data_IF_501231338106
#
_entry.id   IF_501231338106
#
_cell.length_a   1.000
_cell.length_b   1.000
_cell.length_c   1.000
_cell.angle_alpha   90.00
_cell.angle_beta   90.00
_cell.angle_gamma   90.00
#
_symmetry.space_group_name_H-M   'P 1'
#
loop_
_entity.id
_entity.type
_entity.pdbx_description
1 polymer ?
#
# COMPACT_ATOMS: atom_id res chain seq x y z
N UNK A 1 -10.41 21.53 2.15
CA UNK A 1 -9.37 20.00 1.71
C UNK A 1 -7.96 20.33 3.15
N UNK A 2 -7.93 19.45 3.92
CA UNK A 2 -6.69 19.67 4.54
C UNK A 2 -5.44 19.09 3.62
N UNK A 3 -4.75 20.65 3.27
CA UNK A 3 -3.31 19.58 2.61
C UNK A 3 -2.67 19.01 3.86
N UNK A 4 -2.05 17.56 3.08
CA UNK A 4 -1.51 16.51 3.83
C UNK A 4 -0.22 17.59 4.23
N UNK A 5 0.42 17.35 5.29
CA UNK A 5 0.99 18.12 6.22
C UNK A 5 2.64 17.91 5.87
N UNK A 6 2.90 16.71 5.44
CA UNK A 6 4.02 16.28 4.13
C UNK A 6 4.53 17.02 3.44
N UNK A 7 3.30 17.22 2.21
CA UNK A 7 3.13 17.75 1.24
C UNK A 7 3.80 19.58 1.61
N UNK A 8 3.04 19.48 2.36
CA UNK A 8 3.02 21.35 2.96
C UNK A 8 4.45 21.88 3.79
N UNK A 9 5.61 20.49 4.12
CA UNK A 9 6.90 20.46 4.29
C UNK A 9 7.57 20.78 3.34
N UNK A 10 7.51 20.02 2.39
CA UNK A 10 8.06 20.04 0.74
C UNK A 10 7.62 21.45 0.12
N UNK A 11 6.44 21.88 -0.07
CA UNK A 11 6.03 23.00 -0.49
C UNK A 11 6.51 24.56 0.47
N UNK A 12 6.92 24.09 1.45
CA UNK A 12 7.56 25.61 2.85
C UNK A 12 8.79 25.56 2.28
N UNK A 13 9.61 24.15 2.40
CA UNK A 13 11.04 23.55 1.87
C UNK A 13 11.24 24.75 0.50
N UNK A 14 10.75 24.06 -0.12
CA UNK A 14 10.91 25.06 -1.69
C UNK A 14 10.99 26.20 -1.89
N UNK A 15 9.68 26.88 -1.37
CA UNK A 15 8.95 27.95 -0.98
C UNK A 15 10.45 29.14 -0.18
N UNK A 16 11.29 28.53 1.00
CA UNK A 16 12.21 28.82 1.50
C UNK A 16 13.81 28.71 1.10
N UNK A 17 13.74 28.23 -0.13
CA UNK A 17 14.72 27.27 -0.54
C UNK A 17 15.70 26.49 -0.04
N UNK A 18 15.26 25.90 1.10
CA UNK A 18 15.58 25.10 1.90
C UNK A 18 15.42 23.64 1.61
N UNK A 19 15.19 23.22 0.33
CA UNK A 19 14.75 21.78 0.02
C UNK A 19 16.32 20.93 0.46
N UNK A 20 16.01 19.55 1.12
CA UNK A 20 16.88 19.00 1.08
C UNK A 20 16.93 18.24 -0.36
N UNK A 21 18.70 17.55 -0.50
CA UNK A 21 18.85 16.94 -1.67
C UNK A 21 18.18 15.55 -1.74
N UNK A 22 17.73 14.81 -0.40
CA UNK A 22 17.45 13.32 -0.12
C UNK A 22 16.10 13.34 1.22
N UNK A 23 15.18 12.88 0.97
CA UNK A 23 14.35 12.84 1.42
C UNK A 23 13.47 10.91 1.74
N UNK A 24 13.23 10.73 2.90
CA UNK A 24 13.09 9.27 2.79
C UNK A 24 11.53 9.71 3.58
N UNK A 25 10.01 9.14 2.60
CA UNK A 25 9.00 9.39 2.71
C UNK A 25 8.67 7.55 3.84
N UNK A 26 7.88 7.67 4.84
CA UNK A 26 7.33 6.58 5.69
C UNK A 26 6.23 6.58 5.77
N UNK A 27 5.54 5.26 6.10
CA UNK A 27 4.41 4.97 6.65
C UNK A 27 4.63 3.54 7.43
N UNK A 28 3.92 3.55 8.96
CA UNK A 28 3.42 2.53 9.50
C UNK A 28 2.61 1.49 9.17
N UNK A 29 1.88 1.80 8.02
CA UNK A 29 0.64 1.14 7.99
C UNK A 29 0.66 1.34 6.47
N UNK A 30 0.13 0.11 5.76
CA UNK A 30 -0.31 -0.02 4.08
C UNK A 30 -0.82 1.00 3.18
N UNK A 31 -0.07 2.40 3.40
CA UNK A 31 0.00 3.20 2.54
C UNK A 31 -0.06 3.46 1.30
N UNK A 32 -0.44 3.49 0.10
CA UNK A 32 0.05 3.98 -1.34
C UNK A 32 1.41 5.02 -1.30
N UNK A 33 2.48 4.90 -0.99
CA UNK A 33 3.19 5.70 -1.11
C UNK A 33 3.84 5.90 -2.38
N UNK A 34 3.71 5.22 -3.60
CA UNK A 34 3.78 5.64 -4.78
C UNK A 34 2.70 6.78 -5.05
N UNK A 35 1.63 6.44 -4.72
CA UNK A 35 0.55 7.66 -5.35
C UNK A 35 0.59 9.32 -4.25
N UNK A 36 1.59 8.89 -3.01
CA UNK A 36 1.78 9.71 -2.30
C UNK A 36 3.27 10.97 -2.77
N UNK A 37 3.98 9.91 -2.91
CA UNK A 37 5.37 10.50 -3.68
C UNK A 37 5.01 11.07 -4.97
N UNK A 38 4.18 10.35 -5.76
CA UNK A 38 3.94 10.99 -7.26
C UNK A 38 3.10 12.61 -6.98
N UNK A 39 2.19 13.06 -6.04
CA UNK A 39 1.98 14.18 -5.32
C UNK A 39 2.92 15.01 -5.14
N UNK A 40 4.02 14.79 -4.63
CA UNK A 40 5.60 15.24 -4.47
C UNK A 40 5.91 15.48 -5.70
N UNK A 41 6.52 14.67 -6.29
CA UNK A 41 6.66 15.07 -7.66
C UNK A 41 6.03 16.52 -8.70
N UNK A 42 4.52 16.28 -8.59
CA UNK A 42 3.92 16.72 -9.29
C UNK A 42 4.41 18.42 -8.63
N UNK A 43 3.85 18.34 -7.59
CA UNK A 43 4.79 19.65 -6.44
C UNK A 43 5.87 20.49 -6.96
N UNK A 44 6.87 19.35 -7.00
CA UNK A 44 8.33 19.47 -7.29
C UNK A 44 8.18 19.87 -9.01
N UNK A 45 7.42 19.75 -10.24
CA UNK A 45 7.51 19.70 -11.34
C UNK A 45 6.72 21.26 -11.75
N UNK A 46 5.43 21.63 -10.46
CA UNK A 46 4.75 22.98 -10.46
C UNK A 46 5.99 23.67 -10.23
N UNK A 47 6.32 23.86 -9.41
CA UNK A 47 7.13 25.09 -8.05
C UNK A 47 8.59 24.97 -8.96
N UNK A 48 8.90 24.14 -9.48
CA UNK A 48 10.45 24.27 -9.69
C UNK A 48 11.07 24.50 -11.35
N UNK A 49 9.99 23.17 -12.29
CA UNK A 49 10.45 23.46 -13.46
C UNK A 49 9.47 24.39 -13.98
N UNK A 50 8.64 24.79 -13.64
CA UNK A 50 7.29 25.34 -14.04
C UNK A 50 6.85 24.68 -14.94
N UNK A 51 6.83 23.61 -15.01
CA UNK A 51 6.39 22.90 -16.22
C UNK A 51 5.08 22.32 -16.28
N UNK A 52 4.12 22.24 -17.71
CA UNK A 52 2.80 21.88 -17.91
C UNK A 52 2.55 20.19 -17.77
N UNK A 53 3.97 19.88 -17.60
CA UNK A 53 3.83 18.45 -17.65
C UNK A 53 3.19 17.64 -16.10
N UNK A 54 3.08 18.73 -15.06
CA UNK A 54 2.30 18.06 -13.92
C UNK A 54 0.45 17.61 -14.27
N UNK A 55 -0.04 18.55 -14.99
CA UNK A 55 -1.09 18.55 -15.55
C UNK A 55 -1.31 17.45 -16.13
N UNK A 56 -0.68 16.65 -17.02
CA UNK A 56 -0.93 15.90 -18.16
C UNK A 56 -0.57 14.43 -17.52
N UNK A 57 0.13 14.69 -16.49
CA UNK A 57 0.46 12.96 -16.37
C UNK A 57 -0.38 12.21 -14.98
N UNK A 58 -0.68 11.56 -14.93
CA UNK A 58 -1.61 10.41 -14.42
C UNK A 58 -1.42 9.86 -13.28
N UNK A 59 -0.15 9.12 -13.19
CA UNK A 59 0.80 7.80 -12.61
C UNK A 59 2.05 8.04 -12.47
N UNK A 60 2.90 7.88 -11.94
CA UNK A 60 4.33 7.76 -11.60
C UNK A 60 4.90 6.98 -13.01
N UNK A 61 4.80 6.13 -13.49
CA UNK A 61 5.45 5.23 -14.71
C UNK A 61 4.56 6.65 -15.95
N UNK A 62 3.92 7.05 -16.21
CA UNK A 62 4.00 7.58 -17.20
C UNK A 62 5.07 8.94 -17.28
N UNK A 63 5.48 9.09 -16.74
CA UNK A 63 6.51 10.41 -16.20
C UNK A 63 7.72 10.70 -17.56
N UNK A 64 7.76 11.08 -18.35
CA UNK A 64 8.61 11.31 -20.04
C UNK A 64 9.25 12.50 -19.25
N UNK A 65 9.87 12.52 -18.45
CA UNK A 65 11.06 13.66 -18.05
C UNK A 65 12.14 12.86 -17.87
N UNK A 66 13.40 13.55 -18.86
CA UNK A 66 14.63 13.27 -19.36
C UNK A 66 15.42 12.68 -18.39
N UNK A 67 15.22 13.80 -17.08
CA UNK A 67 16.01 14.15 -15.47
C UNK A 67 15.37 13.34 -14.74
N UNK A 68 14.47 12.82 -15.14
CA UNK A 68 13.70 11.95 -13.86
C UNK A 68 14.02 9.97 -14.31
N UNK A 69 14.50 9.82 -12.82
CA UNK A 69 14.67 7.94 -13.25
C UNK A 69 13.88 7.26 -11.84
N UNK A 70 13.71 6.59 -11.86
CA UNK A 70 12.67 5.41 -11.08
C UNK A 70 13.78 3.99 -10.59
N UNK A 71 13.68 3.72 -9.77
CA UNK A 71 14.75 2.42 -9.26
C UNK A 71 13.68 1.74 -8.43
N UNK A 72 12.75 0.94 -9.26
CA UNK A 72 11.71 -0.08 -8.35
C UNK A 72 12.95 -1.61 -8.13
N UNK A 73 11.73 -2.08 -7.24
CA UNK A 73 12.13 -3.45 -6.72
C UNK A 73 11.91 -4.52 -8.01
N UNK A 74 12.47 -5.83 -8.37
CA UNK A 74 12.57 -6.72 -9.38
C UNK A 74 11.04 -7.41 -9.39
N UNK A 75 11.03 -7.99 -10.23
CA UNK A 75 10.30 -9.01 -9.92
C UNK A 75 10.40 -9.94 -8.83
N UNK A 76 11.27 -10.40 -8.50
CA UNK A 76 11.71 -10.86 -7.02
C UNK A 76 11.71 -10.14 -5.83
N UNK A 77 11.19 -8.90 -6.13
CA UNK A 77 11.13 -7.85 -4.80
C UNK A 77 12.28 -7.40 -4.37
N UNK A 78 13.51 -7.45 -5.06
CA UNK A 78 14.79 -6.88 -4.80
C UNK A 78 14.92 -6.00 -5.49
N UNK A 79 16.10 -5.14 -4.79
CA UNK A 79 16.72 -4.10 -5.25
C UNK A 79 17.86 -4.69 -5.75
N UNK A 80 18.33 -4.38 -7.33
CA UNK A 80 19.75 -4.97 -8.23
C UNK A 80 20.49 -3.65 -8.03
N UNK A 81 21.96 -4.27 -7.36
CA UNK A 81 22.79 -3.16 -7.06
C UNK A 81 23.41 -2.79 -8.97
N UNK A 82 23.05 -3.71 -9.56
CA UNK A 82 23.50 -2.66 -11.27
C UNK A 82 22.87 -1.86 -11.61
N UNK A 83 21.59 -2.20 -11.56
CA UNK A 83 20.41 -1.08 -11.51
C UNK A 83 20.75 0.04 -10.78
N UNK A 84 20.67 -0.01 -9.78
CA UNK A 84 21.45 1.75 -8.77
C UNK A 84 22.63 1.92 -9.44
N UNK A 85 23.79 1.42 -9.81
CA UNK A 85 24.97 1.82 -10.31
C UNK A 85 24.91 2.28 -11.96
N UNK A 86 24.06 1.56 -13.04
CA UNK A 86 23.52 2.30 -14.42
C UNK A 86 22.74 3.34 -13.42
N UNK A 87 21.60 3.73 -13.11
CA UNK A 87 21.57 4.84 -13.00
C UNK A 87 21.85 6.31 -12.43
N UNK A 88 23.11 6.13 -11.22
CA UNK A 88 23.61 6.77 -10.47
C UNK A 88 24.74 7.25 -11.27
N UNK A 89 25.59 6.10 -12.38
CA UNK A 89 26.16 6.70 -13.73
C UNK A 89 25.32 7.66 -14.53
N UNK A 90 24.42 7.71 -14.96
CA UNK A 90 23.11 7.99 -16.08
C UNK A 90 23.22 9.90 -15.03
N UNK A 91 23.09 9.79 -13.59
CA UNK A 91 23.05 11.03 -13.02
C UNK A 91 24.05 11.69 -13.12
N UNK A 92 25.34 11.53 -12.95
CA UNK A 92 26.61 12.16 -12.86
C UNK A 92 26.76 13.04 -14.10
N UNK A 93 26.21 12.38 -15.28
CA UNK A 93 26.31 12.81 -16.46
C UNK A 93 25.20 14.73 -16.44
N UNK A 94 25.56 15.39 -17.49
CA UNK A 94 25.06 16.58 -17.54
C UNK A 94 23.34 16.48 -17.32
N UNK A 95 22.76 17.52 -16.89
CA UNK A 95 21.17 17.22 -16.71
C UNK A 95 20.80 17.58 -18.49
N UNK A 96 19.92 17.21 -18.82
CA UNK A 96 19.19 16.86 -20.06
C UNK A 96 18.50 18.07 -20.52
N UNK A 97 18.04 18.72 -19.39
CA UNK A 97 17.04 19.79 -19.46
C UNK A 97 17.61 21.40 -19.15
N UNK A 98 17.28 21.97 -19.78
CA UNK A 98 17.08 23.53 -19.59
C UNK A 98 17.25 23.92 -18.02
N UNK A 99 16.21 23.43 -17.05
CA UNK A 99 16.21 23.63 -15.90
C UNK A 99 17.14 23.00 -15.03
N UNK A 100 17.56 22.02 -15.26
CA UNK A 100 19.36 20.94 -14.75
C UNK A 100 18.38 20.73 -13.26
N UNK A 101 17.30 20.16 -13.46
CA UNK A 101 16.82 19.64 -11.59
C UNK A 101 16.87 18.39 -12.11
N UNK A 102 17.40 17.04 -11.38
CA UNK A 102 17.37 15.64 -11.53
C UNK A 102 16.98 15.19 -10.03
N UNK A 103 15.36 14.35 -10.56
CA UNK A 103 15.05 13.73 -9.75
C UNK A 103 15.09 12.03 -9.47
N UNK A 104 15.62 11.61 -8.65
CA UNK A 104 15.56 10.10 -8.77
C UNK A 104 14.80 9.93 -7.74
N UNK A 105 13.95 8.86 -7.75
CA UNK A 105 13.07 7.75 -6.67
C UNK A 105 13.32 6.84 -6.65
N UNK A 106 13.65 6.10 -5.48
CA UNK A 106 13.88 4.45 -5.24
C UNK A 106 12.61 4.00 -4.38
N UNK A 107 11.73 3.24 -4.68
CA UNK A 107 10.57 2.77 -4.13
C UNK A 107 11.35 1.62 -3.14
N UNK A 108 10.52 1.48 -2.02
CA UNK A 108 10.66 0.57 -1.50
C UNK A 108 11.94 -0.05 -0.75
N UNK A 109 12.98 1.14 -0.24
CA UNK A 109 13.99 1.18 -0.12
C UNK A 109 14.93 0.21 0.86
N UNK A 110 13.46 -0.61 1.75
CA UNK A 110 13.95 -1.64 2.75
C UNK A 110 14.20 -2.90 2.22
N UNK A 111 13.82 -2.99 0.41
CA UNK A 111 14.26 -4.18 0.27
C UNK A 111 15.62 -4.34 -0.95
N UNK A 112 16.46 -3.05 -0.37
CA UNK A 112 17.67 -3.18 -1.09
C UNK A 112 18.79 -3.62 -0.66
N UNK A 113 19.94 -4.76 -0.99
CA UNK A 113 20.65 -5.53 -0.14
C UNK A 113 22.27 -4.84 0.14
N UNK A 114 22.72 -5.41 1.33
CA UNK A 114 23.54 -4.58 1.46
C UNK A 114 24.91 -4.10 0.60
N UNK A 115 24.86 -4.51 -0.34
CA UNK A 115 25.58 -4.14 -1.56
C UNK A 115 25.34 -2.73 -2.39
N UNK A 116 23.36 -2.94 -3.02
CA UNK A 116 23.23 -1.88 -3.58
C UNK A 116 22.82 -0.78 -2.44
N UNK A 117 22.28 -0.89 -1.43
CA UNK A 117 22.55 0.25 -0.26
C UNK A 117 23.64 0.95 -0.01
N UNK A 118 25.16 0.34 0.03
CA UNK A 118 25.98 0.95 -0.12
C UNK A 118 26.48 1.80 -1.04
N UNK A 119 26.35 1.07 -2.37
CA UNK A 119 26.57 1.75 -3.63
C UNK A 119 25.87 3.67 -3.30
N UNK A 120 24.70 3.64 -2.91
CA UNK A 120 23.63 4.80 -2.65
C UNK A 120 23.76 5.64 -1.78
N UNK A 121 24.43 5.24 -0.69
CA UNK A 121 25.17 5.79 0.49
C UNK A 121 26.42 6.84 -0.27
N UNK A 122 27.30 6.24 -0.83
CA UNK A 122 28.26 7.53 -1.25
C UNK A 122 27.40 8.27 -2.23
N UNK A 123 26.38 8.09 -2.72
CA UNK A 123 25.70 9.06 -4.11
C UNK A 123 24.76 9.88 -2.92
N UNK A 124 24.57 9.98 -1.69
CA UNK A 124 23.86 10.81 -1.14
C UNK A 124 24.43 11.23 -0.21
N UNK A 125 25.72 10.75 0.48
CA UNK A 125 26.74 11.73 1.06
C UNK A 125 27.39 13.20 0.41
N UNK A 126 27.58 12.68 -1.36
CA UNK A 126 28.20 13.41 -2.11
C UNK A 126 27.52 13.44 -3.77
N UNK A 127 26.01 14.36 -3.12
CA UNK A 127 24.77 14.06 -4.34
C UNK A 127 25.54 15.03 -5.62
N UNK A 128 25.05 14.48 -6.14
CA UNK A 128 24.94 15.28 -7.79
C UNK A 128 24.54 16.76 -7.47
N UNK A 129 25.28 17.76 -8.35
CA UNK A 129 24.49 19.36 -8.49
C UNK A 129 22.76 18.95 -9.24
N UNK A 130 22.04 19.84 -7.87
CA UNK A 130 20.61 19.46 -8.14
C UNK A 130 19.62 18.29 -8.45
N UNK A 131 20.32 17.50 -7.75
CA UNK A 131 19.69 16.13 -7.67
C UNK A 131 18.91 16.24 -6.55
N UNK A 132 17.42 15.77 -6.55
CA UNK A 132 16.39 15.67 -5.26
C UNK A 132 16.42 13.62 -5.01
N UNK A 133 16.79 13.64 -3.94
CA UNK A 133 16.73 11.99 -4.24
C UNK A 133 14.93 11.68 -3.13
N UNK A 134 14.02 10.58 -3.32
CA UNK A 134 12.85 10.66 -2.93
C UNK A 134 13.17 8.93 -2.59
N UNK A 135 13.11 8.69 -1.51
CA UNK A 135 12.61 7.00 -0.72
C UNK A 135 11.45 7.22 -0.16
N UNK A 136 11.11 5.74 -0.67
CA UNK A 136 9.81 5.32 0.30
C UNK A 136 10.21 3.80 0.76
N UNK A 137 9.50 3.57 2.07
CA UNK A 137 9.32 2.42 2.50
C UNK A 137 8.27 2.13 3.60
N UNK A 138 7.43 1.58 3.64
CA UNK A 138 5.97 1.19 4.35
C UNK A 138 6.92 0.33 5.73
N UNK A 139 8.58 0.12 5.77
CA UNK A 139 8.98 -1.13 6.75
C UNK A 139 10.08 -0.05 6.91
N UNK A 140 9.84 1.48 7.92
CA UNK A 140 10.63 1.93 8.46
C UNK A 140 11.88 1.40 9.15
N UNK A 141 11.43 0.64 9.92
CA UNK A 141 12.20 -0.27 10.96
C UNK A 141 13.82 -0.93 10.51
N UNK A 142 13.42 -1.59 8.41
CA UNK A 142 13.98 -2.51 7.97
C UNK A 142 15.04 -1.49 7.52
N UNK A 143 14.63 -0.14 7.04
CA UNK A 143 15.68 0.79 6.87
C UNK A 143 16.95 1.02 7.46
N UNK A 144 18.25 0.61 6.72
CA UNK A 144 19.45 1.41 7.39
C UNK A 144 19.97 2.26 8.21
N UNK A 145 20.46 2.30 9.21
CA UNK A 145 20.11 3.85 9.94
C UNK A 145 21.03 4.54 9.26
N UNK A 146 21.81 4.01 8.36
CA UNK A 146 23.03 5.15 7.59
C UNK A 146 22.19 5.96 6.37
N UNK A 147 20.81 5.22 5.64
CA UNK A 147 20.26 5.86 4.97
C UNK A 147 19.17 6.72 6.16
N UNK A 148 19.06 6.65 7.22
CA UNK A 148 17.88 7.57 7.93
C UNK A 148 18.76 8.79 8.25
N UNK A 149 19.60 8.80 8.80
CA UNK A 149 20.94 9.66 9.04
C UNK A 149 21.12 10.36 8.28
N UNK A 150 20.67 10.27 6.93
CA UNK A 150 21.23 11.21 5.69
C UNK A 150 20.26 11.73 4.85
N UNK A 151 19.09 11.08 5.47
CA UNK A 151 17.84 11.61 4.77
C UNK A 151 16.79 12.66 5.39
N UNK A 152 15.70 13.59 5.27
CA UNK A 152 14.90 14.06 6.14
C UNK A 152 13.89 13.03 6.11
N UNK A 153 13.52 12.45 7.35
CA UNK A 153 12.54 11.63 7.35
C UNK A 153 11.24 12.40 7.17
N UNK A 154 10.56 11.73 6.66
CA UNK A 154 8.70 12.39 6.63
C UNK A 154 7.75 11.55 6.96
N UNK A 155 7.30 11.16 8.05
CA UNK A 155 6.53 10.57 8.22
C UNK A 155 5.06 10.54 7.20
N UNK A 156 4.12 9.51 6.32
CA UNK A 156 2.91 10.30 6.12
C UNK A 156 2.14 9.30 6.59
N UNK A 157 1.28 10.29 7.17
CA UNK A 157 -0.19 10.29 8.17
C UNK A 157 -1.49 9.53 7.38
N UNK A 158 -1.46 8.35 7.37
CA UNK A 158 -2.72 7.85 7.20
C UNK A 158 -4.15 8.87 7.23
N UNK A 159 -4.88 8.69 5.95
CA UNK A 159 -5.95 9.50 5.58
C UNK A 159 -6.82 9.28 6.75
N UNK A 160 -7.52 9.98 6.95
CA UNK A 160 -8.91 9.65 8.11
C UNK A 160 -9.93 8.80 7.44
N UNK A 161 -10.28 7.62 8.03
CA UNK A 161 -11.25 6.95 7.35
C UNK A 161 -12.47 7.89 6.56
N UNK A 162 -13.31 9.04 7.92
CA UNK A 162 -13.90 9.86 6.87
C UNK A 162 -13.70 10.75 5.90
N UNK A 163 -12.28 11.24 5.70
CA UNK A 163 -11.90 11.58 4.73
C UNK A 163 -11.76 10.32 3.49
N UNK A 164 -11.29 9.25 3.87
CA UNK A 164 -11.28 8.55 2.41
C UNK A 164 -12.95 7.89 2.02
N UNK A 165 -14.08 8.06 3.21
CA UNK A 165 -15.19 7.66 2.95
C UNK A 165 -16.01 9.19 1.57
N UNK A 166 -15.44 10.26 1.92
CA UNK A 166 -15.71 11.40 1.56
C UNK A 166 -15.16 11.47 -0.15
N UNK A 167 -13.84 11.08 -0.02
CA UNK A 167 -13.35 11.14 -1.37
C UNK A 167 -13.74 9.32 -2.31
N UNK A 168 -14.59 8.42 -1.80
CA UNK A 168 -14.92 7.28 -2.01
C UNK A 168 -16.30 7.22 -2.94
N UNK A 169 -16.86 8.20 -1.69
CA UNK A 169 -18.77 7.89 -1.85
C UNK A 169 -18.94 8.52 -3.55
N UNK A 170 -18.48 9.78 -4.34
CA UNK A 170 -18.49 9.59 -5.60
C UNK A 170 -18.82 8.23 -6.05
N UNK A 171 -17.89 7.12 -6.25
CA UNK A 171 -17.28 6.50 -6.78
C UNK A 171 -18.24 5.66 -6.19
N UNK A 172 -18.88 4.80 -5.45
CA UNK A 172 -19.80 3.73 -4.28
C UNK A 172 -20.54 4.34 -3.80
N UNK A 173 -21.83 4.05 -4.09
CA UNK A 173 -23.41 4.13 -3.81
C UNK A 173 -23.78 2.61 -2.52
N UNK A 174 -23.24 1.78 -2.72
CA UNK A 174 -23.18 0.81 -1.70
C UNK A 174 -22.39 1.02 -0.69
N UNK A 175 -22.91 1.80 0.83
CA UNK A 175 -22.83 1.92 1.90
C UNK A 175 -21.81 0.55 2.53
N UNK A 176 -22.04 -0.51 2.16
CA UNK A 176 -21.34 -1.49 3.12
C UNK A 176 -20.27 -1.39 1.72
N UNK A 177 -19.80 -1.64 0.48
CA UNK A 177 -19.04 -1.29 0.19
C UNK A 177 -18.13 -0.33 0.59
N UNK A 178 -18.60 0.86 0.38
CA UNK A 178 -17.98 2.00 0.25
C UNK A 178 -17.19 1.92 1.73
N UNK A 179 -18.17 1.76 3.28
CA UNK A 179 -17.42 0.86 4.02
C UNK A 179 -15.94 0.72 4.10
N UNK A 180 -16.24 -0.80 3.57
CA UNK A 180 -15.08 -1.87 3.36
C UNK A 180 -13.75 -1.26 2.48
N UNK A 181 -14.21 -0.87 1.51
CA UNK A 181 -13.47 0.29 0.43
C UNK A 181 -12.27 1.04 1.06
N UNK A 182 -13.05 2.33 1.94
CA UNK A 182 -12.22 2.99 2.81
C UNK A 182 -11.42 2.34 4.05
N UNK A 183 -11.87 1.11 4.64
CA UNK A 183 -10.82 0.48 5.19
C UNK A 183 -9.93 -0.22 4.38
N UNK A 184 -10.14 -0.49 3.65
CA UNK A 184 -9.03 -1.54 2.30
C UNK A 184 -7.78 -0.26 1.83
N UNK A 185 -8.96 0.08 1.51
CA UNK A 185 -7.54 1.26 0.34
C UNK A 185 -7.30 2.91 0.78
N UNK A 186 -5.94 3.15 0.45
CA UNK A 186 -5.56 3.99 0.90
C UNK A 186 -5.60 5.12 0.05
N UNK A 187 -6.36 5.30 -0.87
CA UNK A 187 -7.03 6.22 -2.00
C UNK A 187 -8.29 5.29 -3.12
N UNK A 188 -8.91 6.59 -3.57
CA UNK A 188 -10.00 6.40 -4.17
C UNK A 188 -9.61 6.44 -5.88
N UNK A 189 -8.23 6.36 -6.01
CA UNK A 189 -8.16 5.90 -7.45
C UNK A 189 -8.29 4.89 -7.82
N UNK A 190 -7.68 3.65 -6.65
CA UNK A 190 -7.41 2.37 -6.63
C UNK A 190 -9.20 1.76 -7.16
N UNK A 191 -9.68 2.43 -7.05
CA UNK A 191 -11.30 1.88 -7.06
C UNK A 191 -11.98 2.27 -8.72
N UNK A 192 -11.07 2.77 -9.49
CA UNK A 192 -11.02 3.52 -10.23
C UNK A 192 -10.59 2.66 -11.36
N UNK A 193 -9.57 1.85 -10.95
CA UNK A 193 -9.15 0.68 -11.98
C UNK A 193 -9.48 -0.94 -11.07
N UNK A 194 -10.46 -0.85 -10.71
CA UNK A 194 -10.63 -2.44 -9.74
C UNK A 194 -11.94 -2.72 -10.59
N UNK A 195 -11.17 -4.21 -11.19
CA UNK A 195 -12.73 -4.78 -12.00
C UNK A 195 -14.01 -5.29 -11.04
N UNK A 196 -14.75 -4.22 -10.90
CA UNK A 196 -15.92 -4.11 -10.45
C UNK A 196 -17.03 -5.55 -10.46
N UNK A 197 -16.57 -6.19 -11.46
CA UNK A 197 -17.35 -7.12 -11.94
C UNK A 197 -16.68 -8.64 -10.91
N UNK A 198 -15.42 -8.82 -11.27
CA UNK A 198 -14.60 -9.91 -10.23
C UNK A 198 -14.96 -9.59 -8.91
N UNK A 199 -14.72 -8.15 -8.15
CA UNK A 199 -15.25 -7.68 -6.96
C UNK A 199 -16.11 -8.08 -6.32
N UNK A 200 -17.65 -7.86 -7.63
CA UNK A 200 -18.63 -7.71 -6.71
C UNK A 200 -19.60 -9.08 -6.71
N UNK A 201 -18.71 -10.51 -7.46
CA UNK A 201 -18.91 -11.63 -7.57
C UNK A 201 -18.20 -12.19 -6.05
N UNK A 202 -17.00 -11.87 -6.18
CA UNK A 202 -16.62 -12.34 -4.97
C UNK A 202 -16.69 -12.29 -3.96
N UNK A 203 -17.44 -11.01 -4.00
CA UNK A 203 -17.52 -10.19 -2.05
C UNK A 203 -19.09 -11.20 -2.04
N UNK A 204 -20.40 -11.32 -2.95
CA UNK A 204 -21.09 -12.14 -2.69
C UNK A 204 -21.26 -13.54 -2.37
N UNK A 205 -20.22 -14.25 -3.54
CA UNK A 205 -19.43 -15.13 -2.77
C UNK A 205 -19.40 -15.69 -1.56
N UNK A 206 -18.35 -14.95 -0.94
CA UNK A 206 -17.41 -14.89 -0.07
C UNK A 206 -18.52 -14.39 1.78
N UNK A 207 -19.57 -14.04 0.87
CA UNK A 207 -20.36 -13.92 2.66
C UNK A 207 -21.67 -14.93 2.47
N UNK A 208 -21.59 -15.31 1.19
CA UNK A 208 -22.97 -17.12 1.13
C UNK A 208 -21.80 -17.94 1.71
N UNK A 209 -20.71 -17.75 1.55
CA UNK A 209 -20.38 -19.21 2.04
C UNK A 209 -19.78 -18.61 3.66
N UNK A 210 -19.25 -17.23 4.11
CA UNK A 210 -19.43 -17.09 5.52
C UNK A 210 -20.75 -17.66 6.41
N UNK A 211 -21.81 -17.24 5.99
CA UNK A 211 -23.14 -17.41 6.01
C UNK A 211 -23.46 -18.87 6.92
N UNK A 212 -23.02 -19.89 5.50
CA UNK A 212 -23.09 -21.59 5.64
C UNK A 212 -22.16 -22.03 6.62
N UNK A 213 -20.63 -21.17 6.77
CA UNK A 213 -19.70 -21.27 7.66
C UNK A 213 -20.32 -21.90 8.84
N UNK A 214 -21.39 -20.53 9.89
CA UNK A 214 -21.88 -20.84 11.11
C UNK A 214 -22.32 -22.19 11.60
N UNK A 215 -23.06 -22.90 10.32
CA UNK A 215 -23.86 -24.04 10.64
C UNK A 215 -23.02 -25.25 10.56
N UNK A 216 -22.42 -25.35 9.68
CA UNK A 216 -21.35 -26.05 8.95
C UNK A 216 -19.69 -25.68 8.63
N UNK A 217 -18.81 -25.91 9.40
CA UNK A 217 -17.41 -25.12 9.57
C UNK A 217 -16.42 -25.76 8.03
N UNK A 218 -17.15 -26.87 7.91
CA UNK A 218 -16.51 -27.67 6.31
C UNK A 218 -16.60 -26.40 5.35
N UNK A 219 -17.65 -26.08 4.79
CA UNK A 219 -18.58 -24.91 3.93
C UNK A 219 -17.31 -24.00 4.37
N UNK A 220 -16.54 -23.14 5.14
CA UNK A 220 -15.81 -22.17 5.03
C UNK A 220 -14.20 -22.96 4.25
N UNK A 221 -14.05 -23.75 4.17
CA UNK A 221 -12.88 -24.59 3.34
C UNK A 221 -13.22 -25.27 2.29
N UNK A 222 -14.19 -25.63 1.68
CA UNK A 222 -14.68 -26.06 0.69
C UNK A 222 -15.16 -24.88 -0.46
N UNK A 223 -15.92 -24.05 0.38
CA UNK A 223 -16.45 -22.96 -0.63
C UNK A 223 -15.32 -21.58 -0.89
N UNK A 224 -14.45 -21.75 0.28
CA UNK A 224 -13.27 -20.53 -0.30
C UNK A 224 -12.34 -21.74 -1.17
N UNK A 225 -12.29 -22.73 -1.62
CA UNK A 225 -11.15 -23.53 -1.99
C UNK A 225 -12.25 -23.43 -3.65
N UNK A 226 -13.50 -23.86 -3.93
CA UNK A 226 -13.72 -23.33 -5.15
C UNK A 226 -13.23 -21.67 -5.82
N UNK A 227 -14.11 -20.93 -4.97
CA UNK A 227 -13.83 -19.31 -5.46
C UNK A 227 -12.59 -18.46 -5.28
N UNK A 228 -11.48 -19.13 -4.80
CA UNK A 228 -10.39 -18.36 -4.34
C UNK A 228 -9.65 -18.61 -5.60
N UNK A 229 -9.60 -17.63 -5.88
CA UNK A 229 -8.28 -17.66 -7.35
C UNK A 229 -6.93 -16.74 -7.15
N UNK A 230 -5.60 -17.05 -8.26
CA UNK A 230 -4.61 -15.52 -7.99
C UNK A 230 -5.21 -14.46 -8.76
N UNK A 231 -6.11 -14.17 -9.00
CA UNK A 231 -7.01 -13.02 -9.88
C UNK A 231 -7.84 -12.18 -8.52
N UNK A 232 -8.43 -13.04 -7.42
CA UNK A 232 -9.46 -12.53 -6.01
C UNK A 232 -8.93 -12.19 -5.01
N UNK A 233 -7.44 -12.88 -5.43
CA UNK A 233 -6.85 -13.16 -4.33
C UNK A 233 -6.72 -12.01 -3.02
N UNK A 234 -6.38 -10.91 -3.61
CA UNK A 234 -6.23 -9.70 -2.54
C UNK A 234 -7.77 -9.19 -2.42
N UNK A 235 -8.84 -9.25 -2.78
CA UNK A 235 -10.19 -9.07 -2.85
C UNK A 235 -10.84 -10.19 -1.18
N UNK A 236 -10.42 -11.15 -1.38
CA UNK A 236 -10.50 -12.34 -0.20
C UNK A 236 -10.22 -12.22 0.80
N UNK A 237 -8.79 -11.72 0.73
CA UNK A 237 -8.15 -11.40 1.94
C UNK A 237 -8.21 -10.43 2.63
N UNK A 238 -8.62 -9.26 2.22
CA UNK A 238 -8.94 -8.14 2.52
C UNK A 238 -10.56 -8.29 3.04
N UNK A 239 -11.36 -8.85 2.34
CA UNK A 239 -13.00 -8.56 2.92
C UNK A 239 -12.53 -9.80 4.29
N UNK A 240 -11.99 -11.07 4.06
CA UNK A 240 -12.00 -11.35 5.42
C UNK A 240 -11.32 -11.02 6.54
N UNK A 241 -10.12 -10.08 6.81
CA UNK A 241 -9.32 -9.45 7.29
C UNK A 241 -10.11 -8.52 7.93
N UNK A 242 -10.89 -7.54 6.96
CA UNK A 242 -11.87 -6.38 7.65
C UNK A 242 -13.13 -7.09 8.61
N UNK A 243 -13.55 -8.40 7.79
CA UNK A 243 -14.88 -8.97 8.55
C UNK A 243 -14.75 -9.65 10.04
N UNK A 244 -13.25 -10.51 10.24
CA UNK A 244 -12.87 -10.83 11.26
C UNK A 244 -12.65 -9.89 12.07
N UNK A 245 -11.97 -8.64 11.55
CA UNK A 245 -11.73 -7.29 12.78
C UNK A 245 -13.25 -6.74 13.16
N UNK A 246 -14.10 -6.85 12.08
CA UNK A 246 -15.65 -6.32 13.26
C UNK A 246 -16.17 -7.26 14.23
N UNK A 247 -15.49 -8.45 14.19
CA UNK A 247 -15.99 -9.52 15.04
C UNK A 247 -15.64 -9.30 16.54
N UNK A 248 -13.75 -8.84 16.18
CA UNK A 248 -13.17 -8.48 17.34
C UNK A 248 -13.10 -6.84 17.89
N UNK A 249 -13.91 -6.23 17.11
CA UNK A 249 -13.61 -5.01 17.86
C UNK A 249 -15.19 -4.74 18.55
N UNK A 250 -15.12 -4.65 20.28
CA UNK A 250 -15.81 -4.28 21.18
C UNK A 250 -16.22 -2.86 20.48
N UNK A 251 -17.38 -2.70 19.86
CA UNK A 251 -18.30 -1.55 19.42
C UNK A 251 -18.29 -0.45 19.72
N UNK A 252 -17.76 0.73 19.04
CA UNK A 252 -17.92 1.87 18.87
C UNK A 252 -18.82 2.93 18.17
N UNK A 253 -20.09 2.85 18.71
CA UNK A 253 -21.25 2.89 18.32
C UNK A 253 -21.24 3.97 16.89
N UNK A 254 -20.59 4.58 16.95
CA UNK A 254 -19.99 5.63 15.88
C UNK A 254 -20.22 5.20 14.56
N UNK A 255 -19.80 3.90 14.13
CA UNK A 255 -19.58 3.69 12.46
C UNK A 255 -20.40 2.18 12.49
N UNK A 256 -21.63 2.15 11.61
CA UNK A 256 -22.43 1.05 11.39
C UNK A 256 -21.86 0.33 10.11
N UNK A 257 -20.72 -0.89 10.58
CA UNK A 257 -18.89 -0.94 10.06
C UNK A 257 -20.08 -2.03 8.85
N UNK A 258 -20.75 -2.70 8.39
CA UNK A 258 -21.26 -3.51 7.73
C UNK A 258 -23.22 -3.73 8.25
N UNK A 259 -23.78 -2.78 7.50
CA UNK A 259 -25.48 -2.95 8.29
C UNK A 259 -26.12 -3.76 7.66
N UNK A 260 -25.74 -4.45 6.09
CA UNK A 260 -26.58 -5.70 5.73
C UNK A 260 -25.63 -6.79 6.30
N UNK A 261 -24.74 -7.25 7.01
CA UNK A 261 -23.97 -7.92 7.65
C UNK A 261 -23.97 -8.23 9.14
N UNK A 262 -24.66 -6.90 9.64
CA UNK A 262 -24.71 -7.23 10.94
C UNK A 262 -25.16 -8.09 11.89
N UNK A 263 -26.50 -8.90 11.04
CA UNK A 263 -26.77 -10.21 11.58
C UNK A 263 -25.83 -11.61 11.70
N UNK A 264 -24.91 -11.22 10.46
CA UNK A 264 -24.22 -12.65 10.21
C UNK A 264 -22.80 -12.31 11.69
N UNK A 265 -22.30 -11.08 11.71
CA UNK A 265 -21.30 -10.63 12.51
C UNK A 265 -22.01 -11.22 14.04
N UNK A 266 -23.16 -10.43 14.17
CA UNK A 266 -23.66 -10.70 15.55
C UNK A 266 -23.58 -12.30 15.80
N UNK A 267 -23.95 -13.38 14.77
CA UNK A 267 -24.19 -14.63 14.97
C UNK A 267 -22.42 -15.21 15.17
N UNK A 268 -21.33 -14.85 14.61
CA UNK A 268 -20.15 -15.12 14.37
C UNK A 268 -19.64 -14.77 15.94
N UNK A 269 -20.18 -13.67 16.81
CA UNK A 269 -19.94 -13.11 18.00
C UNK A 269 -20.05 -14.07 19.05
N UNK A 270 -21.05 -15.34 18.66
CA UNK A 270 -21.47 -15.88 19.78
C UNK A 270 -20.84 -17.36 19.73
N UNK A 271 -19.98 -17.40 18.95
CA UNK A 271 -18.76 -18.37 18.80
C UNK A 271 -17.28 -18.17 19.32
N UNK A 272 -17.21 -18.88 20.09
CA UNK A 272 -15.91 -18.67 21.16
C UNK A 272 -14.88 -19.33 20.43
N UNK A 273 -14.11 -18.09 19.15
CA UNK A 273 -12.97 -18.63 18.16
C UNK A 273 -12.41 -17.59 18.23
N UNK A 274 -10.94 -17.86 18.38
CA UNK A 274 -9.64 -17.06 18.03
C UNK A 274 -9.05 -16.12 16.88
N UNK A 275 -10.01 -15.68 16.70
CA UNK A 275 -10.34 -14.17 15.63
C UNK A 275 -8.94 -13.62 15.38
N UNK A 276 -8.35 -13.11 16.85
CA UNK A 276 -7.17 -12.50 16.67
C UNK A 276 -6.09 -13.19 16.20
N UNK A 277 -6.07 -14.69 15.86
CA UNK A 277 -5.27 -15.69 15.35
C UNK A 277 -5.36 -15.61 13.66
N UNK A 278 -6.71 -15.89 13.23
CA UNK A 278 -7.23 -15.71 12.32
C UNK A 278 -6.95 -14.40 11.63
N UNK A 279 -7.20 -13.24 12.01
CA UNK A 279 -6.44 -11.82 11.46
C UNK A 279 -4.74 -11.69 11.24
N UNK A 280 -4.01 -12.43 12.34
CA UNK A 280 -2.70 -12.50 12.29
C UNK A 280 -2.40 -12.74 10.53
N UNK A 281 -2.83 -14.37 10.53
CA UNK A 281 -2.58 -15.25 9.57
C UNK A 281 -2.95 -14.79 8.54
N UNK A 282 -4.52 -13.85 8.12
CA UNK A 282 -4.75 -13.04 6.76
C UNK A 282 -3.43 -12.37 6.66
N UNK A 283 -2.97 -11.41 7.89
CA UNK A 283 -2.27 -10.30 7.62
C UNK A 283 -0.56 -10.85 7.33
N UNK A 284 -0.21 -11.98 7.41
CA UNK A 284 0.76 -12.60 7.33
C UNK A 284 0.77 -12.65 5.92
N UNK A 285 -0.66 -13.55 5.43
CA UNK A 285 -0.74 -13.80 3.63
C UNK A 285 -0.82 -12.82 3.11
N UNK A 286 -1.07 -11.61 3.20
CA UNK A 286 -1.42 -10.27 2.94
C UNK A 286 0.61 -9.55 2.68
N UNK A 287 1.09 -9.97 3.30
CA UNK A 287 2.41 -8.96 3.46
C UNK A 287 3.30 -9.67 2.27
N UNK A 288 2.97 -11.54 2.65
CA UNK A 288 3.82 -12.09 1.67
C UNK A 288 3.33 -12.52 0.08
N UNK A 289 1.93 -11.93 -0.28
CA UNK A 289 1.99 -11.69 -1.58
C UNK A 289 2.65 -10.39 -2.50
N UNK A 290 3.07 -9.61 -1.66
CA UNK A 290 4.18 -8.88 -1.93
C UNK A 290 5.49 -9.27 -2.64
N UNK A 291 5.92 -10.85 -1.37
CA UNK A 291 7.38 -11.71 -1.61
C UNK A 291 7.13 -12.58 -2.35
N UNK A 292 7.63 -13.02 -3.52
CA UNK A 292 7.12 -14.29 -4.13
C UNK A 292 6.82 -15.67 -3.73
N UNK A 293 5.15 -15.97 -3.65
CA UNK A 293 5.14 -17.15 -2.13
C UNK A 293 4.18 -17.88 -3.60
N UNK A 294 4.45 -18.92 -3.72
CA UNK A 294 3.90 -20.09 -4.56
C UNK A 294 2.16 -19.79 -3.89
N UNK A 295 1.03 -19.03 -4.53
CA UNK A 295 0.33 -19.02 -4.60
C UNK A 295 -0.56 -20.03 -3.77
N UNK A 296 -0.62 -21.36 -5.03
CA UNK A 296 -1.42 -22.71 -3.82
C UNK A 296 -0.96 -23.03 -2.63
N UNK A 297 0.37 -22.81 -2.63
CA UNK A 297 1.14 -22.90 -1.08
C UNK A 297 0.50 -22.72 0.09
N UNK A 298 0.35 -21.12 -0.36
CA UNK A 298 -0.72 -20.13 0.70
C UNK A 298 -2.14 -20.88 0.61
N UNK A 299 -2.65 -20.73 -0.01
CA UNK A 299 -4.42 -20.89 -0.17
C UNK A 299 -4.41 -22.21 0.72
N UNK A 300 -3.11 -23.39 0.21
CA UNK A 300 -3.66 -24.66 1.35
C UNK A 300 -3.30 -24.16 2.54
N UNK A 301 -2.09 -23.79 3.24
CA UNK A 301 -1.96 -23.34 4.39
C UNK A 301 -3.16 -22.66 4.98
N UNK A 302 -3.62 -21.48 4.59
CA UNK A 302 -4.83 -20.78 4.82
C UNK A 302 -6.21 -21.44 5.28
N UNK A 303 -5.84 -22.08 4.32
CA UNK A 303 -7.87 -23.70 4.37
C UNK A 303 -7.21 -24.13 5.63
N UNK A 304 -6.29 -24.56 5.53
CA UNK A 304 -6.09 -25.78 6.52
C UNK A 304 -6.18 -25.22 8.37
N UNK A 305 -5.31 -24.20 8.40
CA UNK A 305 -5.72 -23.25 9.42
C UNK A 305 -6.66 -22.74 10.07
N UNK A 306 -7.14 -22.25 9.66
CA UNK A 306 -8.90 -21.78 9.33
C UNK A 306 -9.29 -22.56 9.63
N UNK A 307 -9.74 -23.98 9.01
CA UNK A 307 -10.59 -24.98 9.64
C UNK A 307 -9.94 -25.61 10.71
N UNK A 308 -8.92 -25.74 11.33
CA UNK A 308 -8.74 -25.95 12.25
C UNK A 308 -9.20 -25.17 13.73
N UNK A 309 -9.14 -23.29 13.28
CA UNK A 309 -9.56 -23.28 14.39
C UNK A 309 -11.46 -22.85 14.33
N UNK A 310 -12.40 -23.27 13.10
CA UNK A 310 -13.21 -23.23 13.21
C UNK A 310 -13.48 -25.04 13.96
N UNK A 311 -13.16 -25.99 14.03
CA UNK A 311 -13.26 -27.01 14.27
C UNK A 311 -12.99 -27.06 15.92
N UNK A 312 -11.86 -26.70 16.49
CA UNK A 312 -11.96 -26.08 17.82
C UNK A 312 -12.70 -25.30 18.48
N UNK A 313 -13.56 -24.23 17.89
CA UNK A 313 -14.48 -23.41 18.30
C UNK A 313 -16.15 -24.76 18.68
N UNK A 314 -16.19 -25.34 17.99
CA UNK A 314 -17.28 -26.09 18.11
C UNK A 314 -17.26 -27.65 19.03
N UNK A 315 -16.10 -27.51 19.37
CA UNK A 315 -15.56 -29.05 20.13
C UNK A 315 -15.93 -28.36 21.61
#
# INVERSE_FOLDING_TARGET
MQENDDLLIIKNAIENDKLAHAYLFYAQTRIDLNNHIFNVIKLLFTKLLKSELAKEINKIDDINYPDFKIIKPNQDGLILKEKVNSIVNDLYESALTKNKIKILYIQDIHLGNKHSLNSLLKFIEEPVKNLIILFSTNHFDQVIPTIKSRTQNIYVKPKSLEVKINEMKPLVKDQDKLTLFANIYSNANIIKDLDQNLFNKTYNDLFMILEKAIDNPYELKTGLYLIWTKENNDFILNILQFFYYQIQITINPKWPLFPKHENLINRYKLILMDYGQIIKIIANLLSAIKSYGNFNLQKSYFLNEIEKIYLNAKS
#
